data_IF_142706661384
#
_entry.id   IF_142706661384
#
_cell.length_a   1.000
_cell.length_b   1.000
_cell.length_c   1.000
_cell.angle_alpha   90.00
_cell.angle_beta   90.00
_cell.angle_gamma   90.00
#
_symmetry.space_group_name_H-M   'P 1'
#
loop_
_entity.id
_entity.type
_entity.pdbx_description
1 polymer ?
#
# COMPACT_ATOMS: atom_id res chain seq x y z
N UNK A 1 -1.94 113.58 48.39
CA UNK A 1 -0.92 113.16 48.46
C UNK A 1 -0.71 112.01 48.15
N UNK A 2 0.04 111.48 47.11
CA UNK A 2 0.88 110.78 46.29
C UNK A 2 0.28 109.52 46.37
N UNK A 3 -0.02 108.64 45.81
CA UNK A 3 0.30 107.22 44.60
C UNK A 3 0.51 105.90 45.19
N UNK A 4 -0.02 105.36 44.20
CA UNK A 4 0.55 104.10 43.90
C UNK A 4 -0.09 102.61 44.13
N UNK A 5 -0.22 101.98 43.09
CA UNK A 5 0.72 100.58 42.69
C UNK A 5 -0.35 99.63 42.74
N UNK A 6 -1.46 98.92 41.84
CA UNK A 6 -1.05 97.37 41.73
C UNK A 6 -0.93 96.59 42.43
N UNK A 7 -1.75 95.63 42.64
CA UNK A 7 -1.27 93.77 42.51
C UNK A 7 -2.56 92.78 42.68
N UNK A 8 -2.78 92.33 41.93
CA UNK A 8 -3.61 91.31 42.00
C UNK A 8 -3.38 89.94 43.13
N UNK A 9 -4.59 89.35 43.31
CA UNK A 9 -4.37 87.89 43.56
C UNK A 9 -4.90 87.53 45.21
N UNK A 10 -5.62 86.74 45.58
CA UNK A 10 -6.68 86.40 46.48
C UNK A 10 -7.87 85.34 46.71
N UNK A 11 -7.94 84.68 46.53
CA UNK A 11 -7.59 82.77 46.89
C UNK A 11 -8.45 81.92 46.45
N UNK A 12 -8.37 80.62 46.86
CA UNK A 12 -8.88 79.31 47.30
C UNK A 12 -10.54 79.36 48.12
N UNK A 13 -11.06 78.59 48.61
CA UNK A 13 -11.18 77.34 48.19
C UNK A 13 -12.33 76.75 48.94
N UNK A 14 -13.03 75.42 48.75
CA UNK A 14 -13.58 74.76 49.67
C UNK A 14 -15.36 74.87 49.72
N UNK A 15 -15.41 73.95 48.99
CA UNK A 15 -16.79 73.41 49.66
C UNK A 15 -18.44 72.35 49.35
N UNK A 16 -18.44 71.58 48.46
CA UNK A 16 -19.37 70.26 48.96
C UNK A 16 -21.02 71.04 48.18
N UNK A 17 -21.52 69.84 47.30
CA UNK A 17 -22.03 69.00 47.64
C UNK A 17 -23.55 68.95 47.87
N UNK A 18 -24.22 69.03 46.57
CA UNK A 18 -25.61 67.95 46.43
C UNK A 18 -26.72 68.53 45.48
N UNK A 19 -26.92 67.94 44.95
CA UNK A 19 -28.64 67.78 44.27
C UNK A 19 -28.88 68.66 42.80
N UNK A 20 -29.13 68.04 42.07
CA UNK A 20 -30.33 67.14 41.83
C UNK A 20 -30.74 67.02 40.59
N UNK A 21 -30.63 65.57 40.20
CA UNK A 21 -31.52 65.00 39.20
C UNK A 21 -32.34 65.25 38.47
N UNK A 22 -32.06 65.31 36.61
CA UNK A 22 -32.74 64.94 35.59
C UNK A 22 -32.35 63.88 34.86
N UNK A 23 -32.79 62.63 34.39
CA UNK A 23 -32.98 61.91 33.46
C UNK A 23 -32.72 60.44 33.52
N UNK A 24 -34.02 60.54 34.74
CA UNK A 24 -34.92 59.01 33.96
C UNK A 24 -35.57 59.38 32.83
N UNK A 25 -35.90 58.73 31.28
CA UNK A 25 -35.94 57.34 31.00
C UNK A 25 -35.30 57.49 29.69
N UNK A 26 -35.37 56.67 28.85
CA UNK A 26 -35.51 54.82 28.80
C UNK A 26 -34.72 53.86 28.11
N UNK A 27 -34.01 53.10 29.00
CA UNK A 27 -33.28 51.89 29.30
C UNK A 27 -33.95 50.98 28.43
N UNK A 28 -34.29 51.07 26.97
CA UNK A 28 -34.69 49.36 26.37
C UNK A 28 -33.64 49.21 24.93
N UNK A 29 -32.58 48.46 25.62
CA UNK A 29 -31.79 48.01 24.88
C UNK A 29 -31.94 46.46 24.41
N UNK A 30 -32.48 46.62 22.80
CA UNK A 30 -32.83 45.73 22.08
C UNK A 30 -31.54 44.93 21.19
N UNK A 31 -30.66 44.53 22.56
CA UNK A 31 -29.68 44.46 22.29
C UNK A 31 -29.13 42.77 22.63
N UNK A 32 -30.22 41.98 23.55
CA UNK A 32 -30.33 40.73 24.06
C UNK A 32 -30.33 39.65 23.17
N UNK A 33 -31.40 39.97 22.10
CA UNK A 33 -31.31 38.85 20.61
C UNK A 33 -29.93 38.67 19.99
N UNK A 34 -29.77 40.06 19.78
CA UNK A 34 -28.33 40.04 18.28
C UNK A 34 -27.28 39.42 19.40
N UNK A 35 -26.91 39.61 20.59
CA UNK A 35 -25.88 39.00 21.14
C UNK A 35 -26.24 37.35 21.19
N UNK A 36 -27.39 37.04 21.53
CA UNK A 36 -27.72 35.52 21.65
C UNK A 36 -27.64 34.83 20.22
N UNK A 37 -28.37 35.18 19.07
CA UNK A 37 -28.16 35.09 17.84
C UNK A 37 -26.63 35.06 17.18
N UNK A 38 -25.66 35.86 17.61
CA UNK A 38 -24.21 35.92 17.24
C UNK A 38 -23.86 34.99 17.99
N UNK A 39 -23.71 34.87 19.12
CA UNK A 39 -23.53 33.55 19.68
C UNK A 39 -23.91 32.17 19.31
N UNK A 40 -24.73 31.92 19.21
CA UNK A 40 -25.84 30.35 18.56
C UNK A 40 -25.05 30.43 17.33
N UNK A 41 -24.85 31.46 16.31
CA UNK A 41 -24.20 31.51 15.15
C UNK A 41 -22.94 30.61 15.41
N UNK A 42 -22.12 31.08 16.06
CA UNK A 42 -20.45 31.32 16.41
C UNK A 42 -20.76 29.76 16.55
N UNK A 43 -21.56 29.07 17.58
CA UNK A 43 -21.39 27.67 18.23
C UNK A 43 -21.89 27.15 16.73
N UNK A 44 -22.68 27.17 16.32
CA UNK A 44 -22.76 26.19 14.67
C UNK A 44 -21.51 26.31 13.80
N UNK A 45 -21.07 27.51 13.81
CA UNK A 45 -20.01 27.81 12.78
C UNK A 45 -18.86 26.60 13.66
N UNK A 46 -18.95 27.26 14.65
CA UNK A 46 -17.51 26.18 15.46
C UNK A 46 -17.96 24.64 15.39
N UNK A 47 -19.22 24.10 15.93
CA UNK A 47 -19.45 22.94 15.66
C UNK A 47 -19.71 22.61 14.10
N UNK A 48 -19.87 22.61 13.01
CA UNK A 48 -19.55 22.68 12.05
C UNK A 48 -18.05 22.49 11.45
N UNK A 49 -17.28 23.46 11.83
CA UNK A 49 -15.81 23.10 11.63
C UNK A 49 -15.15 22.02 12.10
N UNK A 50 -15.75 22.07 13.30
CA UNK A 50 -15.28 20.18 14.23
C UNK A 50 -15.65 19.21 13.50
N UNK A 51 -16.87 19.33 13.19
CA UNK A 51 -17.54 17.73 11.87
C UNK A 51 -16.82 17.91 11.22
N UNK A 52 -16.08 19.12 10.24
CA UNK A 52 -15.51 19.30 8.94
C UNK A 52 -14.00 18.90 9.01
N UNK A 53 -13.24 19.23 10.08
CA UNK A 53 -12.24 18.55 10.78
C UNK A 53 -12.04 17.50 11.08
N UNK A 54 -12.97 16.53 11.71
CA UNK A 54 -13.19 15.19 12.10
C UNK A 54 -13.56 14.46 10.60
N UNK A 55 -14.45 14.92 9.90
CA UNK A 55 -14.42 14.12 8.34
C UNK A 55 -13.12 14.18 7.86
N UNK A 56 -11.95 15.46 7.91
CA UNK A 56 -11.01 15.68 7.52
C UNK A 56 -10.05 14.54 7.62
N UNK A 57 -9.50 14.72 8.88
CA UNK A 57 -8.74 13.53 10.02
C UNK A 57 -9.22 11.78 9.69
N UNK A 58 -10.49 11.47 9.43
CA UNK A 58 -11.47 10.63 9.22
C UNK A 58 -10.61 10.18 7.42
N UNK A 59 -10.81 11.16 6.30
CA UNK A 59 -10.44 10.96 5.23
C UNK A 59 -8.73 11.26 4.51
N UNK A 60 -7.82 11.50 6.19
CA UNK A 60 -6.64 11.14 5.94
C UNK A 60 -6.15 10.00 6.78
N UNK A 61 -6.90 9.44 7.45
CA UNK A 61 -5.85 8.30 8.07
C UNK A 61 -6.55 7.12 7.68
N UNK A 62 -6.17 6.35 6.69
CA UNK A 62 -6.11 5.24 6.58
C UNK A 62 -5.07 4.36 7.56
N UNK A 63 -6.43 4.62 8.57
CA UNK A 63 -5.96 3.05 9.38
C UNK A 63 -5.66 1.63 8.39
N UNK A 64 -6.36 1.64 7.10
CA UNK A 64 -6.21 0.39 6.59
C UNK A 64 -4.84 -0.40 7.35
N UNK A 65 -5.32 -1.18 8.45
CA UNK A 65 -4.67 -2.12 9.39
C UNK A 65 -3.88 -3.02 8.20
N UNK A 66 -2.74 -3.52 7.90
CA UNK A 66 -2.44 -4.41 6.92
C UNK A 66 -2.51 -5.40 7.45
N UNK A 67 -3.01 -6.29 7.05
CA UNK A 67 -3.11 -7.84 7.43
C UNK A 67 -2.14 -8.31 6.87
N UNK A 68 -1.11 -9.21 7.71
CA UNK A 68 -0.05 -10.04 7.01
C UNK A 68 -1.32 -11.21 7.13
N UNK A 69 -1.38 -12.12 5.64
CA UNK A 69 -1.30 -13.31 5.71
C UNK A 69 -0.26 -14.57 6.02
N UNK A 70 -0.80 -15.41 7.01
CA UNK A 70 0.25 -16.00 7.58
C UNK A 70 -0.40 -17.66 7.54
N UNK A 71 0.07 -18.51 6.44
CA UNK A 71 -0.51 -19.92 5.88
C UNK A 71 0.89 -20.53 6.64
N UNK A 72 0.86 -21.64 7.39
CA UNK A 72 1.77 -22.47 8.25
C UNK A 72 1.13 -24.07 7.68
N UNK A 73 2.19 -25.20 7.35
CA UNK A 73 1.56 -26.46 6.84
C UNK A 73 0.60 -26.58 6.26
N UNK A 74 -0.37 -27.54 6.45
CA UNK A 74 -2.08 -28.02 6.02
C UNK A 74 -1.48 -28.23 3.98
N UNK A 75 -3.29 -27.87 3.55
CA UNK A 75 -3.62 -28.32 2.62
C UNK A 75 -4.29 -27.25 1.78
N UNK A 76 -3.73 -26.58 0.62
CA UNK A 76 -4.70 -25.74 -0.57
C UNK A 76 -5.09 -26.68 -1.78
N UNK A 77 -6.44 -27.30 -1.33
CA UNK A 77 -6.45 -27.98 -2.36
C UNK A 77 -7.86 -27.06 -3.16
N UNK A 78 -8.10 -25.69 -2.72
CA UNK A 78 -9.27 -24.58 -3.65
C UNK A 78 -8.53 -23.48 -3.74
N UNK A 79 -8.40 -22.85 -4.61
CA UNK A 79 -8.14 -21.71 -5.60
C UNK A 79 -8.78 -20.74 -4.35
N UNK A 80 -7.45 -20.36 -4.27
CA UNK A 80 -7.03 -18.98 -3.29
C UNK A 80 -6.78 -17.49 -4.18
N UNK A 81 -7.21 -16.37 -3.72
CA UNK A 81 -6.61 -15.20 -4.64
C UNK A 81 -6.49 -14.50 -3.12
N UNK A 82 -5.33 -13.72 -3.07
CA UNK A 82 -4.79 -13.16 -2.06
C UNK A 82 -4.02 -11.56 -2.77
N UNK A 83 -5.02 -10.41 -1.80
CA UNK A 83 -5.48 -9.28 -2.69
C UNK A 83 -5.59 -7.96 -1.36
N UNK A 84 -6.80 -7.96 -1.21
CA UNK A 84 -7.26 -7.20 -0.39
C UNK A 84 -6.72 -6.59 1.04
N UNK A 85 -6.42 -5.80 1.55
CA UNK A 85 -5.76 -5.38 2.76
C UNK A 85 -4.70 -6.23 2.84
N UNK A 86 -3.62 -7.03 2.58
CA UNK A 86 -3.14 -7.41 2.45
C UNK A 86 -1.69 -7.19 2.02
N UNK A 87 -0.76 -6.61 2.65
CA UNK A 87 1.20 -6.16 2.22
C UNK A 87 1.93 -7.53 2.49
N UNK A 88 1.63 -8.51 3.21
CA UNK A 88 2.60 -9.48 3.28
C UNK A 88 1.84 -10.94 3.31
N UNK A 89 2.21 -11.50 2.89
CA UNK A 89 2.00 -12.78 2.28
C UNK A 89 3.36 -13.77 3.05
N UNK A 90 3.32 -14.66 3.93
CA UNK A 90 4.03 -15.89 4.57
C UNK A 90 3.21 -17.37 4.17
N UNK A 91 3.78 -18.20 3.41
CA UNK A 91 3.49 -19.30 3.58
C UNK A 91 4.73 -20.23 3.83
N UNK A 92 4.35 -21.08 4.82
CA UNK A 92 5.74 -22.06 5.10
C UNK A 92 5.32 -23.50 5.52
N UNK A 93 5.38 -24.56 4.65
CA UNK A 93 5.19 -25.87 4.61
C UNK A 93 3.90 -26.17 4.30
N UNK A 94 2.96 -25.31 3.22
CA UNK A 94 2.10 -25.53 2.46
C UNK A 94 2.09 -26.37 1.46
N UNK A 95 0.73 -27.37 1.90
CA UNK A 95 1.09 -28.12 0.43
C UNK A 95 0.21 -27.97 -0.45
N UNK A 96 0.26 -27.57 -1.68
CA UNK A 96 -0.52 -26.94 -2.87
C UNK A 96 -0.83 -27.95 -4.31
N UNK A 97 -2.15 -28.84 -3.77
CA UNK A 97 -2.77 -29.94 -4.64
C UNK A 97 -3.75 -29.60 -5.53
N UNK A 98 -4.40 -30.49 -6.35
CA UNK A 98 -5.68 -30.61 -7.26
C UNK A 98 -5.69 -29.92 -8.10
N UNK A 99 -4.74 -29.46 -8.74
CA UNK A 99 -4.81 -28.48 -9.81
C UNK A 99 -5.59 -26.98 -9.78
N UNK A 100 -4.82 -26.59 -8.03
CA UNK A 100 -5.54 -25.41 -7.68
C UNK A 100 -4.64 -24.54 -8.10
N UNK A 101 -4.94 -22.59 -8.37
CA UNK A 101 -4.25 -21.70 -8.07
C UNK A 101 -4.47 -21.23 -7.49
N UNK A 102 -2.95 -20.58 -6.68
CA UNK A 102 -2.76 -19.35 -5.72
C UNK A 102 -2.66 -18.82 -6.05
N UNK A 103 -3.37 -17.22 -6.22
CA UNK A 103 -2.88 -15.80 -6.94
C UNK A 103 -2.77 -14.69 -5.95
N UNK A 104 -1.82 -14.41 -5.90
CA UNK A 104 -0.91 -13.42 -5.56
C UNK A 104 -1.92 -12.23 -6.44
N UNK A 105 -2.57 -11.19 -5.87
CA UNK A 105 -3.17 -10.02 -7.25
C UNK A 105 -2.50 -8.66 -6.87
N UNK A 106 -1.19 -8.59 -7.02
CA UNK A 106 -0.66 -7.24 -6.81
C UNK A 106 -1.58 -5.82 -7.09
N UNK A 107 -2.36 -5.63 -7.78
CA UNK A 107 -2.83 -4.58 -7.48
C UNK A 107 -3.76 -4.15 -6.56
N UNK A 108 -4.48 -5.46 -6.26
CA UNK A 108 -5.18 -5.52 -5.45
C UNK A 108 -4.77 -5.28 -3.69
N UNK A 109 -3.40 -5.32 -3.59
CA UNK A 109 -2.98 -5.68 -1.86
C UNK A 109 -3.10 -4.03 -1.90
N UNK A 110 -2.74 -3.73 -0.87
CA UNK A 110 -2.32 -2.79 -0.42
C UNK A 110 -1.32 -1.94 -0.66
N UNK A 111 -1.39 -0.70 -1.33
CA UNK A 111 -0.20 0.45 -1.64
C UNK A 111 1.11 0.19 -0.56
N UNK A 112 1.97 0.71 -1.27
CA UNK A 112 3.40 0.58 -0.77
C UNK A 112 4.26 -0.55 -0.62
N UNK A 113 5.30 -1.03 0.13
CA UNK A 113 6.26 -2.54 -0.71
C UNK A 113 5.20 -3.49 0.17
N UNK A 114 5.73 -3.94 -0.67
CA UNK A 114 4.31 -5.20 -0.97
C UNK A 114 5.81 -6.86 -0.73
N UNK A 115 5.05 -7.61 -0.10
CA UNK A 115 6.45 -8.93 0.46
C UNK A 115 5.44 -10.10 0.12
N UNK A 116 5.82 -11.07 -0.57
CA UNK A 116 5.55 -12.50 -0.71
C UNK A 116 6.38 -13.23 -0.75
N UNK A 117 6.65 -14.41 0.72
CA UNK A 117 7.29 -15.61 1.06
C UNK A 117 6.88 -17.19 0.93
N UNK A 118 7.54 -17.89 -0.03
CA UNK A 118 7.40 -19.19 0.09
C UNK A 118 8.66 -19.92 1.05
N UNK A 119 8.15 -20.61 1.56
CA UNK A 119 9.39 -21.58 2.43
C UNK A 119 8.71 -23.22 2.55
N UNK A 120 9.56 -23.55 1.92
CA UNK A 120 9.20 -25.01 1.96
C UNK A 120 7.95 -25.99 1.42
N UNK A 121 7.24 -25.00 0.68
CA UNK A 121 5.93 -25.48 0.32
C UNK A 121 5.81 -26.64 -0.87
N UNK A 122 5.20 -27.27 -0.88
CA UNK A 122 4.73 -28.15 -1.97
C UNK A 122 3.39 -27.86 -3.26
N UNK A 123 3.71 -28.11 -4.34
CA UNK A 123 2.72 -27.74 -5.27
C UNK A 123 2.81 -29.48 -5.97
N UNK A 124 2.03 -30.18 -5.84
CA UNK A 124 1.64 -31.44 -6.68
C UNK A 124 0.08 -31.20 -7.92
N UNK A 125 -0.14 -32.09 -8.55
CA UNK A 125 -1.41 -32.32 -9.31
C UNK A 125 -1.94 -31.04 -10.46
N UNK A 126 -0.69 -30.37 -10.53
CA UNK A 126 -0.64 -28.96 -12.06
C UNK A 126 -1.27 -27.73 -10.84
N UNK A 127 -0.83 -28.23 -9.89
CA UNK A 127 -1.41 -26.75 -8.77
C UNK A 127 -0.14 -25.57 -9.91
N UNK A 128 -0.71 -24.43 -9.33
CA UNK A 128 -0.29 -23.40 -10.19
C UNK A 128 0.08 -21.73 -9.19
N UNK A 129 0.82 -21.39 -8.71
CA UNK A 129 1.08 -20.33 -8.10
C UNK A 129 1.50 -19.01 -8.79
N UNK A 130 0.26 -17.84 -8.55
CA UNK A 130 0.49 -17.16 -9.75
C UNK A 130 0.96 -15.58 -9.18
N UNK A 131 1.63 -14.53 -9.41
CA UNK A 131 2.14 -13.37 -9.16
C UNK A 131 1.51 -12.59 -9.87
N UNK A 132 0.31 -11.84 -10.15
CA UNK A 132 -0.28 -11.25 -11.07
C UNK A 132 -0.65 -9.76 -10.78
N UNK A 133 0.66 -9.22 -11.50
CA UNK A 133 0.91 -7.80 -11.93
C UNK A 133 -0.22 -6.91 -12.79
N UNK A 134 0.50 -5.57 -13.29
CA UNK A 134 -0.66 -4.62 -13.74
C UNK A 134 -0.68 -5.01 -15.44
N UNK A 135 -1.68 -5.26 -15.60
CA UNK A 135 -2.41 -5.26 -17.26
C UNK A 135 -1.89 -4.16 -18.13
N UNK A 136 -1.46 -2.81 -17.38
CA UNK A 136 -0.98 -1.74 -17.92
C UNK A 136 0.62 -1.50 -17.32
N UNK A 137 0.54 0.03 -17.55
CA UNK A 137 1.49 0.48 -16.82
C UNK A 137 1.60 -0.02 -14.97
N UNK A 138 2.70 -0.28 -14.46
CA UNK A 138 3.08 -0.96 -13.49
C UNK A 138 2.71 0.79 -12.49
N UNK A 139 2.53 0.33 -11.00
CA UNK A 139 3.05 1.51 -10.37
C UNK A 139 3.99 1.48 -9.58
N UNK A 140 4.71 3.25 -9.93
CA UNK A 140 5.94 3.45 -10.15
C UNK A 140 6.23 3.98 -8.57
N UNK A 141 5.26 4.39 -7.59
CA UNK A 141 5.12 4.65 -5.95
C UNK A 141 5.22 3.58 -5.35
N UNK A 142 5.67 1.65 -5.98
CA UNK A 142 4.99 0.79 -5.17
C UNK A 142 6.50 -0.12 -5.42
N UNK A 143 6.78 -1.15 -4.38
CA UNK A 143 8.12 -2.17 -4.31
C UNK A 143 7.57 -3.52 -4.03
N UNK A 144 8.14 -4.75 -4.67
CA UNK A 144 7.51 -6.17 -4.51
C UNK A 144 8.79 -6.66 -4.20
N UNK A 145 8.46 -7.68 -3.01
CA UNK A 145 9.77 -8.61 -3.12
C UNK A 145 8.96 -10.28 -2.66
N UNK A 146 9.65 -10.86 -3.68
CA UNK A 146 8.92 -12.29 -4.03
C UNK A 146 10.02 -12.97 -3.76
N UNK A 147 9.98 -13.99 -2.14
CA UNK A 147 11.03 -14.95 -2.13
C UNK A 147 10.57 -16.48 -2.44
N UNK A 148 10.79 -17.02 -2.61
CA UNK A 148 10.38 -18.50 -3.04
C UNK A 148 11.64 -19.55 -2.94
N UNK A 149 11.61 -20.01 -1.79
CA UNK A 149 12.81 -21.25 -0.71
C UNK A 149 12.44 -22.48 -0.67
N UNK A 150 13.32 -23.33 -1.31
CA UNK A 150 12.59 -25.10 -0.85
C UNK A 150 11.06 -25.38 -1.95
N UNK A 151 10.91 -24.58 -2.60
CA UNK A 151 9.87 -24.91 -3.78
C UNK A 151 10.03 -26.58 -3.96
N UNK A 152 9.03 -27.09 -3.74
CA UNK A 152 9.17 -28.49 -4.46
C UNK A 152 8.16 -29.13 -5.54
N UNK A 153 7.78 -29.59 -5.90
CA UNK A 153 6.98 -30.36 -6.80
C UNK A 153 6.61 -30.71 -7.76
N UNK A 154 6.04 -31.51 -8.55
CA UNK A 154 5.76 -32.32 -9.96
C UNK A 154 4.17 -32.15 -10.42
N UNK A 155 4.32 -31.50 -11.56
CA UNK A 155 3.07 -30.76 -12.04
C UNK A 155 3.03 -29.69 -11.30
N UNK A 156 3.83 -28.81 -11.17
CA UNK A 156 3.64 -27.79 -10.54
C UNK A 156 4.43 -26.37 -11.62
N UNK A 157 3.64 -25.22 -11.24
CA UNK A 157 4.20 -23.57 -12.09
C UNK A 157 4.37 -22.44 -10.97
N UNK A 158 5.16 -21.92 -11.20
CA UNK A 158 5.48 -20.51 -10.63
C UNK A 158 5.09 -19.34 -11.58
N UNK A 159 4.05 -18.62 -11.93
CA UNK A 159 3.81 -17.53 -13.14
C UNK A 159 3.60 -16.73 -12.32
N UNK A 160 4.44 -15.47 -12.98
CA UNK A 160 4.25 -14.55 -13.48
C UNK A 160 3.94 -13.56 -14.46
N UNK A 161 2.35 -12.94 -14.37
CA UNK A 161 1.64 -12.94 -15.42
C UNK A 161 1.18 -10.69 -14.95
N UNK A 162 1.94 -10.46 -16.50
CA UNK A 162 1.86 -9.18 -16.50
C UNK A 162 2.53 -8.21 -15.88
N UNK A 163 2.92 -6.81 -15.60
CA UNK A 163 3.90 -5.80 -15.18
C UNK A 163 3.83 -6.09 -13.67
N UNK A 164 5.25 -6.43 -13.22
CA UNK A 164 5.42 -6.03 -11.44
C UNK A 164 5.65 -4.83 -11.28
N UNK A 165 5.52 -3.81 -9.99
CA UNK A 165 5.92 -3.11 -9.52
C UNK A 165 7.63 -2.75 -10.02
N UNK A 166 7.77 -1.05 -10.37
CA UNK A 166 8.97 -0.71 -10.78
C UNK A 166 10.35 -1.33 -10.35
N UNK A 167 10.20 -1.43 -8.23
CA UNK A 167 11.20 -1.77 -7.81
C UNK A 167 10.57 -2.93 -7.04
N UNK A 168 10.99 -4.48 -8.25
CA UNK A 168 10.44 -5.89 -7.95
C UNK A 168 11.87 -6.17 -7.50
N UNK A 169 11.93 -7.10 -7.30
CA UNK A 169 12.85 -8.33 -6.63
C UNK A 169 12.03 -10.03 -6.36
N UNK A 170 12.25 -10.80 -7.40
CA UNK A 170 12.44 -11.93 -7.41
C UNK A 170 13.57 -12.91 -7.00
N UNK A 171 13.36 -13.96 -6.16
CA UNK A 171 14.39 -14.85 -5.41
C UNK A 171 13.78 -15.96 -5.46
N UNK A 172 14.35 -16.45 -6.66
CA UNK A 172 13.95 -18.05 -5.76
C UNK A 172 15.23 -19.00 -6.38
N UNK A 173 15.72 -20.13 -4.80
CA UNK A 173 16.22 -20.39 -4.55
C UNK A 173 15.96 -21.59 -4.26
N UNK A 174 17.34 -22.97 -3.84
CA UNK A 174 17.05 -24.47 -3.04
C UNK A 174 15.46 -24.60 -3.72
N UNK A 175 15.16 -24.77 -4.60
CA UNK A 175 14.27 -25.40 -4.98
C UNK A 175 13.59 -26.29 -6.20
N UNK A 176 12.88 -27.37 -6.55
CA UNK A 176 12.66 -28.43 -7.26
C UNK A 176 11.42 -28.64 -7.84
N UNK A 177 11.33 -27.75 -9.15
CA UNK A 177 9.97 -27.86 -9.72
C UNK A 177 10.00 -28.71 -11.40
N UNK A 178 8.95 -29.90 -11.29
CA UNK A 178 8.83 -30.56 -12.66
C UNK A 178 7.59 -30.69 -13.26
N UNK A 179 7.72 -30.37 -14.44
CA UNK A 179 6.32 -30.62 -15.31
C UNK A 179 7.17 -31.40 -16.28
N UNK A 180 6.56 -32.60 -16.04
CA UNK A 180 6.68 -33.75 -16.86
C UNK A 180 5.71 -34.25 -18.04
N UNK A 181 4.40 -34.06 -17.24
CA UNK A 181 3.31 -33.98 -18.77
C UNK A 181 2.79 -32.35 -18.88
N UNK A 182 1.82 -32.70 -19.88
CA UNK A 182 0.79 -31.09 -20.57
C UNK A 182 0.03 -30.49 -19.05
N UNK A 183 -0.18 -29.40 -18.83
CA UNK A 183 -0.54 -28.21 -17.99
C UNK A 183 -1.13 -27.47 -18.40
N UNK A 184 -2.45 -27.08 -18.15
CA UNK A 184 -3.15 -26.32 -18.77
C UNK A 184 -3.52 -24.89 -17.97
N UNK A 185 -3.04 -23.55 -18.36
CA UNK A 185 -2.76 -22.13 -17.46
C UNK A 185 -4.29 -22.02 -17.47
N UNK A 186 -5.16 -22.36 -16.78
CA UNK A 186 -6.93 -22.17 -16.63
C UNK A 186 -6.91 -20.32 -16.70
N UNK A 187 -6.45 -19.39 -16.04
CA UNK A 187 -6.20 -18.34 -15.67
C UNK A 187 -5.47 -17.42 -17.00
N UNK A 188 -5.49 -18.09 -17.77
CA UNK A 188 -4.25 -17.48 -18.99
C UNK A 188 -4.95 -17.62 -20.61
N UNK A 189 -5.44 -16.28 -20.61
CA UNK A 189 -6.42 -15.91 -21.49
C UNK A 189 -4.79 -15.87 -23.01
N UNK A 190 -5.10 -17.20 -23.81
CA UNK A 190 -4.00 -17.21 -24.79
C UNK A 190 -3.27 -18.43 -24.55
N UNK A 191 -3.12 -18.88 -23.38
CA UNK A 191 -1.75 -20.02 -22.95
C UNK A 191 -2.59 -21.48 -22.78
N UNK A 192 -3.89 -21.38 -23.53
CA UNK A 192 -4.75 -23.25 -23.89
C UNK A 192 -4.03 -23.96 -24.11
N UNK A 193 -3.10 -23.85 -24.96
CA UNK A 193 -2.10 -24.87 -25.56
C UNK A 193 -0.17 -24.72 -25.18
N UNK A 194 0.02 -23.94 -24.51
CA UNK A 194 1.39 -24.01 -23.63
C UNK A 194 2.14 -25.13 -23.01
N UNK A 195 2.40 -25.78 -23.36
CA UNK A 195 3.52 -26.74 -22.97
C UNK A 195 3.39 -25.85 -21.40
N UNK A 196 3.43 -27.34 -20.12
CA UNK A 196 3.56 -27.15 -18.73
C UNK A 196 5.08 -26.69 -18.70
N UNK A 197 4.84 -25.82 -17.95
CA UNK A 197 6.54 -25.26 -17.84
C UNK A 197 6.77 -24.95 -15.89
N UNK A 198 8.02 -25.17 -15.83
CA UNK A 198 7.87 -24.96 -14.35
C UNK A 198 8.11 -23.63 -13.73
N UNK A 199 8.33 -22.48 -14.68
CA UNK A 199 8.46 -21.08 -13.90
C UNK A 199 8.36 -20.40 -15.48
N UNK A 200 7.38 -19.58 -15.55
CA UNK A 200 6.11 -18.70 -16.77
C UNK A 200 6.34 -16.84 -16.51
N UNK A 201 6.91 -16.46 -17.75
CA UNK A 201 7.20 -15.08 -17.33
C UNK A 201 5.57 -14.63 -18.36
N UNK A 202 4.65 -14.42 -18.41
CA UNK A 202 3.93 -13.91 -19.16
C UNK A 202 3.12 -12.28 -19.48
N UNK A 203 3.22 -11.69 -20.09
CA UNK A 203 3.14 -10.57 -20.50
C UNK A 203 3.95 -9.30 -19.22
N UNK A 204 5.17 -10.14 -19.07
CA UNK A 204 5.89 -9.31 -18.01
C UNK A 204 6.90 -8.78 -18.66
N UNK A 205 6.78 -7.36 -18.41
CA UNK A 205 8.32 -6.54 -18.16
C UNK A 205 9.98 -6.72 -17.18
N UNK A 206 10.55 -7.01 -17.59
CA UNK A 206 11.90 -7.31 -16.64
C UNK A 206 12.79 -6.07 -16.42
N UNK A 207 12.33 -4.98 -17.08
CA UNK A 207 13.00 -3.39 -17.26
C UNK A 207 14.14 -3.02 -15.58
N UNK A 208 12.64 -3.16 -14.85
CA UNK A 208 13.24 -2.29 -13.69
C UNK A 208 13.00 -3.73 -12.58
N UNK A 209 12.96 -5.09 -12.92
CA UNK A 209 12.99 -6.17 -11.78
C UNK A 209 13.83 -7.22 -12.07
N UNK A 210 14.10 -7.26 -10.63
CA UNK A 210 15.13 -8.22 -10.91
C UNK A 210 14.78 -9.94 -10.79
N UNK A 211 15.03 -10.74 -11.41
CA UNK A 211 14.57 -12.40 -11.45
C UNK A 211 16.05 -12.74 -11.03
N UNK A 212 16.29 -13.50 -9.59
CA UNK A 212 17.43 -14.32 -9.46
C UNK A 212 16.99 -15.67 -9.15
N UNK A 213 17.54 -16.51 -9.47
CA UNK A 213 17.54 -18.09 -9.67
C UNK A 213 18.87 -18.86 -9.08
N UNK A 214 18.85 -19.40 -8.10
CA UNK A 214 20.22 -20.11 -7.70
C UNK A 214 19.83 -21.19 -6.94
N UNK A 215 20.60 -22.43 -6.97
CA UNK A 215 20.33 -23.96 -6.63
C UNK A 215 18.97 -24.39 -6.46
N UNK A 216 18.79 -24.08 -8.14
CA UNK A 216 17.07 -23.98 -8.03
C UNK A 216 17.04 -25.83 -9.38
N UNK A 217 16.02 -26.53 -9.76
CA UNK A 217 15.95 -27.36 -10.77
C UNK A 217 14.64 -27.09 -10.97
N UNK A 218 14.61 -26.57 -12.15
CA UNK A 218 13.25 -26.17 -13.44
C UNK A 218 13.72 -27.26 -14.91
N UNK A 219 12.51 -28.25 -14.46
CA UNK A 219 12.74 -29.10 -15.50
C UNK A 219 11.37 -29.47 -16.06
N UNK A 220 11.10 -29.17 -17.79
CA UNK A 220 10.16 -29.80 -18.21
C UNK A 220 10.31 -31.09 -19.20
N UNK A 221 9.21 -31.65 -19.31
CA UNK A 221 9.60 -32.96 -20.32
C UNK A 221 9.04 -33.25 -21.48
N UNK A 222 8.17 -31.57 -22.08
CA UNK A 222 8.18 -31.09 -22.95
C UNK A 222 8.96 -30.45 -23.70
N UNK A 223 9.43 -30.41 -24.93
CA UNK A 223 9.81 -29.00 -25.89
C UNK A 223 8.74 -27.71 -26.04
N UNK A 224 8.98 -26.85 -24.76
CA UNK A 224 7.95 -25.90 -24.46
C UNK A 224 8.71 -24.15 -24.36
N UNK A 225 9.24 -24.27 -25.53
CA UNK A 225 10.28 -22.62 -25.82
C UNK A 225 9.54 -21.75 -26.45
N UNK A 226 8.51 -20.60 -26.20
CA UNK A 226 8.23 -19.74 -27.01
C UNK A 226 8.42 -18.72 -26.74
N UNK A 227 10.26 -18.07 -27.24
CA UNK A 227 10.34 -16.89 -26.64
C UNK A 227 9.45 -15.79 -27.96
N UNK A 228 9.30 -14.88 -27.61
CA UNK A 228 8.81 -13.70 -28.24
C UNK A 228 9.84 -12.49 -27.52
N UNK A 229 11.03 -12.28 -28.32
CA UNK A 229 11.63 -10.80 -27.66
C UNK A 229 12.52 -10.50 -26.24
N UNK A 230 12.95 -11.74 -26.05
CA UNK A 230 13.94 -11.99 -24.60
C UNK A 230 15.22 -12.25 -25.11
N UNK A 231 16.71 -11.06 -24.68
CA UNK A 231 16.93 -10.79 -24.98
C UNK A 231 18.35 -11.16 -23.19
N UNK A 232 19.09 -12.39 -23.36
CA UNK A 232 19.43 -13.06 -22.46
C UNK A 232 21.20 -12.52 -22.17
N UNK A 233 21.33 -11.83 -21.19
CA UNK A 233 22.62 -11.79 -20.54
C UNK A 233 22.87 -12.01 -19.59
N UNK A 234 24.01 -13.29 -19.82
CA UNK A 234 24.17 -14.20 -18.44
C UNK A 234 25.53 -13.23 -17.72
N UNK A 235 25.34 -13.13 -17.01
CA UNK A 235 26.62 -11.99 -15.68
C UNK A 235 27.20 -13.28 -15.17
N UNK A 236 28.32 -13.91 -15.57
CA UNK A 236 29.10 -15.12 -15.41
C UNK A 236 30.84 -15.00 -14.44
N UNK A 237 31.61 -14.97 -13.62
CA UNK A 237 32.56 -14.52 -13.52
C UNK A 237 33.62 -16.05 -14.23
N UNK A 238 34.17 -15.14 -14.98
CA UNK A 238 35.49 -16.30 -15.74
C UNK A 238 36.25 -16.63 -14.52
N UNK A 239 36.25 -18.07 -14.31
CA UNK A 239 37.73 -18.65 -13.33
C UNK A 239 38.70 -18.81 -14.33
N UNK A 240 39.81 -17.86 -14.35
CA UNK A 240 40.90 -17.74 -14.93
C UNK A 240 41.60 -19.25 -14.83
N UNK A 241 41.35 -20.19 -15.33
CA UNK A 241 42.65 -21.20 -15.21
C UNK A 241 44.31 -21.11 -15.73
N UNK A 242 44.65 -21.08 -14.77
CA UNK A 242 46.28 -20.83 -14.35
C UNK A 242 46.82 -21.85 -14.89
N UNK A 243 47.84 -22.06 -15.53
CA UNK A 243 48.06 -23.28 -16.30
C UNK A 243 49.72 -22.85 -17.22
N UNK A 244 50.45 -23.28 -16.21
CA UNK A 244 51.89 -23.42 -17.02
C UNK A 244 52.04 -23.98 -17.98
#
# INVERSE_FOLDING_TARGET
MVDGASATHHESSVGNCLGRWMQSAVGACPRGWHCVLRMAIAAVRAALLVALALVAVTAWMPAVHAVVLRLRGGTVDRAITVGRAVDTVLMDGVCITNGVAVVFDVPAMLPGALRIELRNCVCDGGAQIYVRGYSGEPASDRSLEVSVSGLSGSYCSLVFVHNLPAHTNVTVRDSTIVTPGPMRYSQLSGLTDAVASPLVLHATSLLLTQLRVSNTVLRSFYAGGRVGGARWRRRGSAVERGGT
#
